data_IF_780910341672
#
_entry.id   IF_780910341672
#
_cell.length_a   1.000
_cell.length_b   1.000
_cell.length_c   1.000
_cell.angle_alpha   90.00
_cell.angle_beta   90.00
_cell.angle_gamma   90.00
#
_symmetry.space_group_name_H-M   'P 1'
#
loop_
_entity.id
_entity.type
_entity.pdbx_description
1 polymer ?
#
# COMPACT_ATOMS: atom_id res chain seq x y z
N UNK A 1 5.56 -11.55 42.34
CA UNK A 1 5.10 -12.06 40.86
C UNK A 1 5.87 -10.90 40.25
N UNK A 2 6.72 -11.02 39.78
CA UNK A 2 7.48 -9.76 38.62
C UNK A 2 7.31 -10.00 37.79
N UNK A 3 6.24 -9.49 36.87
CA UNK A 3 6.40 -9.13 35.55
C UNK A 3 7.21 -8.25 34.73
N UNK A 4 7.82 -9.64 34.20
CA UNK A 4 9.05 -9.38 33.42
C UNK A 4 8.23 -8.21 31.98
N UNK A 5 8.80 -7.17 31.93
CA UNK A 5 8.77 -6.04 31.05
C UNK A 5 9.60 -6.65 29.90
N UNK A 6 8.89 -7.51 29.23
CA UNK A 6 9.66 -7.45 27.64
C UNK A 6 9.52 -6.67 26.72
N UNK A 7 10.42 -6.02 26.77
CA UNK A 7 10.64 -4.70 25.49
C UNK A 7 10.78 -5.65 24.47
N UNK A 8 9.59 -5.62 23.42
CA UNK A 8 9.95 -5.51 22.08
C UNK A 8 11.13 -5.15 21.39
N UNK A 9 11.73 -5.76 21.48
CA UNK A 9 13.34 -5.44 20.63
C UNK A 9 13.11 -5.65 19.38
N UNK A 10 12.56 -5.06 18.32
CA UNK A 10 12.70 -5.26 16.84
C UNK A 10 14.20 -5.39 16.59
N UNK A 11 14.46 -7.29 16.93
CA UNK A 11 15.53 -7.38 16.38
C UNK A 11 15.54 -7.24 14.77
N UNK A 12 16.50 -6.80 14.02
CA UNK A 12 16.69 -7.52 12.82
C UNK A 12 16.97 -8.60 12.97
N UNK A 13 16.40 -9.67 12.59
CA UNK A 13 16.33 -10.83 12.62
C UNK A 13 16.87 -11.35 10.76
N UNK A 14 18.00 -12.14 11.04
CA UNK A 14 18.43 -12.80 9.77
C UNK A 14 17.77 -13.82 9.27
N UNK A 15 16.91 -14.49 10.21
CA UNK A 15 15.92 -15.62 9.94
C UNK A 15 14.98 -15.50 9.02
N UNK A 16 14.27 -14.01 8.89
CA UNK A 16 12.88 -14.27 7.87
C UNK A 16 12.40 -14.43 7.04
N UNK A 17 13.40 -14.82 6.29
CA UNK A 17 13.58 -15.74 4.97
C UNK A 17 13.01 -17.27 5.14
N UNK A 18 14.36 -17.78 5.96
CA UNK A 18 14.20 -18.81 6.72
C UNK A 18 12.72 -19.58 7.51
N UNK A 19 11.91 -18.47 7.80
CA UNK A 19 10.75 -18.36 8.46
C UNK A 19 9.60 -18.70 7.48
N UNK A 20 9.57 -18.03 6.57
CA UNK A 20 9.07 -17.78 5.04
C UNK A 20 9.11 -19.16 4.63
N UNK A 21 10.13 -19.75 4.00
CA UNK A 21 10.95 -20.85 3.65
C UNK A 21 9.66 -22.29 3.98
N UNK A 22 10.24 -21.95 5.47
CA UNK A 22 9.72 -23.25 6.42
C UNK A 22 8.20 -23.59 6.74
N UNK A 23 7.28 -22.25 6.27
CA UNK A 23 5.70 -21.74 5.73
C UNK A 23 5.73 -22.57 4.25
N UNK A 24 6.30 -22.48 3.67
CA UNK A 24 6.03 -23.15 1.82
C UNK A 24 6.25 -24.55 2.49
N UNK A 25 7.32 -25.48 3.19
CA UNK A 25 7.26 -26.65 3.03
C UNK A 25 5.85 -27.11 3.63
N UNK A 26 4.81 -26.09 4.34
CA UNK A 26 3.57 -26.76 5.26
C UNK A 26 3.76 -27.20 6.73
N UNK A 27 5.33 -26.54 7.28
CA UNK A 27 5.29 -26.60 9.04
C UNK A 27 3.80 -25.46 9.28
N UNK A 28 3.46 -25.65 10.15
CA UNK A 28 2.56 -24.89 11.05
C UNK A 28 2.88 -23.57 12.60
N UNK A 29 2.00 -22.82 12.03
CA UNK A 29 2.85 -21.35 12.81
C UNK A 29 3.51 -21.67 14.15
N UNK A 30 2.77 -22.52 14.63
CA UNK A 30 3.63 -23.44 16.13
C UNK A 30 4.40 -23.72 16.30
N UNK A 31 4.52 -25.07 15.12
CA UNK A 31 6.13 -25.95 14.82
C UNK A 31 7.58 -24.66 15.12
N UNK A 32 7.39 -24.02 13.76
CA UNK A 32 7.96 -22.59 13.83
C UNK A 32 8.61 -21.59 14.51
N UNK A 33 7.37 -21.60 15.88
CA UNK A 33 7.13 -20.30 16.62
C UNK A 33 8.05 -21.21 17.48
N UNK A 34 8.12 -22.37 18.27
CA UNK A 34 8.98 -23.29 18.66
C UNK A 34 10.07 -23.26 18.21
N UNK A 35 10.39 -23.41 16.94
CA UNK A 35 11.85 -23.15 16.50
C UNK A 35 12.59 -22.58 16.50
N UNK A 36 12.05 -21.24 16.56
CA UNK A 36 13.02 -20.00 16.91
C UNK A 36 12.50 -19.23 17.78
N UNK A 37 12.05 -19.69 18.41
CA UNK A 37 11.41 -19.11 19.91
C UNK A 37 10.84 -17.56 20.47
N UNK A 38 10.16 -17.81 19.34
CA UNK A 38 9.86 -16.16 19.07
C UNK A 38 8.08 -16.86 18.78
N UNK A 39 6.61 -15.85 19.49
CA UNK A 39 5.40 -15.85 19.71
C UNK A 39 4.92 -16.25 18.15
N UNK A 40 3.91 -17.04 18.38
CA UNK A 40 2.84 -17.31 16.67
C UNK A 40 2.63 -16.33 16.52
N UNK A 41 2.09 -15.12 16.94
CA UNK A 41 1.81 -13.93 16.35
C UNK A 41 2.69 -13.15 15.28
N UNK A 42 3.87 -13.05 16.29
CA UNK A 42 5.41 -12.59 15.69
C UNK A 42 5.53 -13.47 14.55
N UNK A 43 5.30 -15.08 14.04
CA UNK A 43 5.55 -16.02 12.88
C UNK A 43 4.65 -15.54 11.68
N UNK A 44 3.42 -15.07 12.11
CA UNK A 44 2.40 -15.08 11.42
C UNK A 44 2.28 -13.26 10.86
N UNK A 45 2.57 -12.21 11.50
CA UNK A 45 3.41 -11.03 10.71
C UNK A 45 4.52 -11.13 10.02
N UNK A 46 5.58 -12.52 10.24
CA UNK A 46 6.74 -12.22 9.38
C UNK A 46 6.50 -13.06 7.95
N UNK A 47 5.58 -13.61 8.03
CA UNK A 47 4.57 -14.82 6.46
C UNK A 47 3.79 -13.78 6.44
N UNK A 48 2.95 -13.08 6.34
CA UNK A 48 1.76 -12.23 6.08
C UNK A 48 2.64 -10.63 5.46
N UNK A 49 3.59 -10.59 5.48
CA UNK A 49 4.34 -9.17 5.13
C UNK A 49 4.19 -8.40 5.99
N UNK A 50 3.77 -8.27 7.26
CA UNK A 50 3.20 -7.29 7.94
C UNK A 50 4.46 -6.00 8.32
N UNK A 51 3.81 -4.89 7.84
CA UNK A 51 4.75 -4.00 7.97
C UNK A 51 4.43 -2.61 9.31
N UNK A 52 5.08 -2.56 10.67
CA UNK A 52 4.63 -2.20 11.56
C UNK A 52 4.50 -0.75 11.21
N UNK A 53 3.70 0.30 12.10
CA UNK A 53 3.92 1.25 12.09
C UNK A 53 5.75 2.24 12.38
N UNK A 54 6.01 1.48 12.99
CA UNK A 54 7.12 1.75 13.05
C UNK A 54 8.39 0.89 11.78
N UNK A 55 7.94 0.60 11.03
CA UNK A 55 8.68 0.44 9.89
C UNK A 55 8.46 1.89 8.80
N UNK A 56 6.91 1.79 9.09
CA UNK A 56 7.31 3.47 8.09
C UNK A 56 7.97 4.30 8.54
N UNK A 57 8.01 4.24 9.97
CA UNK A 57 9.10 5.63 10.31
C UNK A 57 10.53 5.20 9.50
N UNK A 58 10.97 3.63 9.77
CA UNK A 58 12.49 3.37 9.63
C UNK A 58 12.33 3.52 7.81
N UNK A 59 11.57 3.48 7.04
CA UNK A 59 11.94 3.71 5.72
C UNK A 59 12.04 5.30 5.22
N UNK A 60 11.29 6.11 6.25
CA UNK A 60 11.22 6.93 5.97
C UNK A 60 12.37 7.94 6.24
N UNK A 61 13.31 7.17 7.36
CA UNK A 61 14.13 7.70 7.91
C UNK A 61 15.37 6.89 6.45
N UNK A 62 15.28 5.94 6.37
CA UNK A 62 16.18 5.61 4.71
C UNK A 62 15.62 6.43 3.51
N UNK A 63 14.78 6.52 3.84
CA UNK A 63 13.92 7.21 2.08
C UNK A 63 15.22 8.95 2.86
N UNK A 64 14.60 9.56 3.69
CA UNK A 64 15.65 10.93 4.04
C UNK A 64 16.92 10.71 3.71
N UNK A 65 17.93 9.67 4.43
CA UNK A 65 19.25 9.57 4.27
C UNK A 65 19.68 9.18 2.43
N UNK A 66 18.52 8.71 1.59
CA UNK A 66 19.06 8.68 0.15
C UNK A 66 19.02 9.85 -0.32
N UNK A 67 17.85 10.87 -0.31
CA UNK A 67 17.92 11.79 -0.32
C UNK A 67 18.79 12.77 -0.14
N UNK A 68 19.85 12.65 1.05
CA UNK A 68 20.72 13.43 1.62
C UNK A 68 22.00 13.12 0.55
N UNK A 69 21.98 11.61 0.53
CA UNK A 69 22.94 10.87 -0.43
C UNK A 69 23.28 11.51 -1.48
N UNK A 70 22.13 11.54 -2.69
CA UNK A 70 22.00 12.10 -4.02
C UNK A 70 21.71 13.52 -4.00
N UNK A 71 22.35 14.49 -2.63
CA UNK A 71 21.96 15.41 -2.88
C UNK A 71 20.54 16.68 -3.25
N UNK A 72 19.67 15.60 -3.14
CA UNK A 72 18.38 16.17 -3.41
C UNK A 72 18.04 16.68 -4.62
N UNK A 73 18.80 15.34 -5.65
CA UNK A 73 18.87 15.28 -7.05
C UNK A 73 18.54 14.36 -7.59
N UNK A 74 17.93 14.25 -8.70
CA UNK A 74 17.26 13.15 -9.76
C UNK A 74 19.13 12.42 -10.56
N UNK A 75 18.22 11.18 -9.76
CA UNK A 75 20.09 10.13 -10.65
C UNK A 75 19.80 9.84 -11.71
N UNK A 76 18.77 9.49 -12.50
CA UNK A 76 18.48 9.02 -13.50
C UNK A 76 18.87 9.29 -14.96
N UNK A 77 19.05 10.58 -15.32
CA UNK A 77 19.77 10.90 -16.08
C UNK A 77 20.41 12.35 -16.43
N UNK A 78 21.76 12.08 -16.55
CA UNK A 78 22.87 13.19 -16.44
C UNK A 78 21.75 14.94 -17.49
N UNK A 79 21.16 14.41 -18.48
CA UNK A 79 20.00 14.93 -18.50
C UNK A 79 18.59 15.24 -18.39
N UNK A 80 18.56 15.03 -17.44
CA UNK A 80 16.70 15.06 -16.54
C UNK A 80 17.00 16.40 -16.78
N UNK A 81 15.69 17.47 -17.09
CA UNK A 81 15.37 18.90 -17.31
C UNK A 81 15.11 19.34 -15.95
N UNK A 82 14.77 18.45 -14.88
CA UNK A 82 14.39 18.74 -13.45
C UNK A 82 15.23 18.56 -12.91
N UNK A 83 16.63 18.64 -12.98
CA UNK A 83 17.64 18.32 -11.69
C UNK A 83 17.53 19.05 -10.37
N UNK A 84 17.30 19.78 -10.40
CA UNK A 84 16.74 20.41 -9.12
C UNK A 84 15.39 21.20 -8.77
N UNK A 85 14.52 19.68 -9.43
CA UNK A 85 12.75 20.32 -8.85
C UNK A 85 12.56 20.25 -7.15
N UNK A 86 11.47 20.66 -6.51
CA UNK A 86 11.36 20.69 -5.10
C UNK A 86 11.34 19.61 -4.21
N UNK A 87 11.77 19.36 -3.26
CA UNK A 87 11.74 18.48 -2.59
C UNK A 87 10.87 17.03 -2.44
N UNK A 88 9.52 17.75 -2.43
CA UNK A 88 8.25 17.42 -2.57
C UNK A 88 8.29 16.14 -3.83
N UNK A 89 9.06 16.46 -4.79
CA UNK A 89 8.53 16.16 -6.69
C UNK A 89 9.55 15.28 -6.05
N UNK A 90 10.46 14.81 -5.56
CA UNK A 90 10.78 13.85 -5.38
C UNK A 90 11.01 12.37 -4.43
N UNK A 91 10.73 11.27 -5.50
CA UNK A 91 10.85 9.91 -4.96
C UNK A 91 12.27 8.90 -4.84
N UNK A 92 11.84 8.08 -4.02
CA UNK A 92 12.92 6.90 -3.67
C UNK A 92 12.57 5.68 -4.25
N UNK A 93 13.01 5.26 -5.04
CA UNK A 93 12.79 4.16 -5.76
C UNK A 93 13.70 3.12 -5.65
N UNK A 94 12.87 2.15 -5.74
CA UNK A 94 14.15 0.48 -6.06
C UNK A 94 14.30 -0.09 -7.60
N UNK A 95 15.42 0.10 -7.61
CA UNK A 95 16.53 -0.49 -8.79
C UNK A 95 15.75 -2.21 -8.98
N UNK A 96 15.92 -2.56 -8.36
CA UNK A 96 15.46 -4.36 -8.70
C UNK A 96 13.52 -4.36 -8.71
N UNK A 97 13.11 -3.13 -8.45
CA UNK A 97 11.46 -3.66 -8.40
C UNK A 97 10.76 -4.37 -6.77
N UNK A 98 12.20 -4.95 -6.43
CA UNK A 98 12.09 -5.89 -5.04
C UNK A 98 11.56 -4.36 -3.98
N UNK A 99 10.52 -4.39 -3.36
CA UNK A 99 9.70 -3.79 -1.99
C UNK A 99 10.33 -3.88 -0.96
N UNK A 100 11.37 -5.39 -1.09
CA UNK A 100 12.19 -5.38 0.23
C UNK A 100 13.22 -5.64 0.06
N UNK A 101 13.78 -5.11 -0.48
CA UNK A 101 15.59 -5.06 -0.61
C UNK A 101 15.88 -3.46 -0.35
N UNK A 102 15.73 -2.93 0.97
CA UNK A 102 16.11 -1.94 1.30
C UNK A 102 17.40 -1.30 1.53
N UNK A 103 18.61 -2.54 0.84
CA UNK A 103 19.69 -1.95 0.75
C UNK A 103 19.47 -0.61 0.12
N UNK A 104 20.48 0.44 0.73
CA UNK A 104 21.04 1.79 0.16
C UNK A 104 21.46 1.58 -1.65
N UNK A 105 22.10 1.04 -1.97
CA UNK A 105 22.56 0.61 -3.07
C UNK A 105 21.68 0.60 -4.27
N UNK A 106 20.38 -0.28 -3.78
CA UNK A 106 19.06 -0.53 -4.64
C UNK A 106 17.86 0.62 -4.51
N UNK A 107 18.45 1.77 -4.07
CA UNK A 107 17.76 2.85 -3.59
C UNK A 107 18.27 4.15 -4.78
N UNK A 108 17.23 4.55 -5.46
CA UNK A 108 17.65 5.88 -6.15
C UNK A 108 16.69 6.53 -6.28
N UNK A 109 17.26 7.98 -6.03
CA UNK A 109 16.17 8.86 -5.96
C UNK A 109 15.73 9.81 -7.65
N UNK A 110 14.59 9.61 -7.87
CA UNK A 110 13.96 10.16 -9.09
C UNK A 110 13.06 11.35 -9.05
N UNK A 111 12.96 12.00 -9.46
CA UNK A 111 11.95 12.89 -10.16
C UNK A 111 10.63 12.74 -10.60
N UNK A 112 9.46 13.52 -10.37
CA UNK A 112 8.20 12.26 -11.06
C UNK A 112 8.01 12.16 -12.39
N UNK A 113 9.01 12.76 -13.22
CA UNK A 113 9.02 12.36 -14.97
C UNK A 113 9.89 11.29 -14.73
N UNK A 114 10.96 10.93 -14.39
CA UNK A 114 12.29 10.31 -14.28
C UNK A 114 11.36 8.60 -14.22
N UNK A 115 10.55 8.74 -12.77
CA UNK A 115 9.86 8.06 -12.37
C UNK A 115 8.96 7.07 -13.03
N UNK A 116 7.84 8.22 -13.80
CA UNK A 116 7.59 8.08 -14.71
C UNK A 116 7.75 7.09 -16.24
N UNK A 117 8.70 7.36 -16.35
CA UNK A 117 9.82 6.36 -17.44
C UNK A 117 10.42 5.62 -16.91
N UNK A 118 11.31 5.50 -15.64
CA UNK A 118 11.45 4.63 -14.77
C UNK A 118 10.87 3.28 -15.29
N UNK A 119 9.51 3.69 -14.96
CA UNK A 119 8.47 2.40 -14.95
C UNK A 119 7.89 1.84 -16.44
N UNK A 120 7.95 3.20 -17.35
CA UNK A 120 8.05 3.03 -18.52
C UNK A 120 8.46 2.16 -20.00
N UNK A 121 10.24 2.24 -19.18
CA UNK A 121 11.09 1.43 -19.71
C UNK A 121 10.90 0.28 -19.48
N UNK A 122 11.43 -0.10 -18.33
CA UNK A 122 11.43 -1.42 -17.28
C UNK A 122 10.21 -2.41 -17.45
N UNK A 123 8.90 -1.68 -18.21
CA UNK A 123 7.64 -2.65 -18.38
C UNK A 123 7.97 -2.95 -19.84
N UNK A 124 9.01 -2.89 -20.79
CA UNK A 124 9.36 -3.59 -21.57
C UNK A 124 10.40 -4.77 -21.55
N UNK A 125 10.82 -5.46 -20.37
CA UNK A 125 11.63 -6.72 -19.69
C UNK A 125 10.69 -7.15 -19.05
N UNK A 126 9.48 -6.35 -17.90
CA UNK A 126 8.95 -7.39 -17.44
C UNK A 126 7.68 -7.91 -18.83
N UNK A 127 7.44 -7.37 -19.41
CA UNK A 127 6.60 -7.86 -20.34
C UNK A 127 7.50 -8.97 -21.36
N UNK A 128 8.69 -9.06 -21.20
CA UNK A 128 9.66 -10.07 -22.04
C UNK A 128 9.50 -10.87 -21.29
N UNK A 129 9.79 -10.84 -19.94
CA UNK A 129 9.90 -12.02 -18.46
C UNK A 129 8.50 -12.72 -18.61
N UNK A 130 7.43 -11.53 -18.36
CA UNK A 130 5.93 -12.40 -18.36
C UNK A 130 5.69 -13.31 -20.07
N UNK A 131 5.80 -12.20 -21.11
CA UNK A 131 6.03 -13.73 -21.94
C UNK A 131 6.72 -14.91 -21.81
N UNK A 132 7.69 -15.40 -21.43
CA UNK A 132 8.44 -16.59 -21.26
C UNK A 132 7.49 -17.17 -19.88
N UNK A 133 7.11 -16.69 -19.21
CA UNK A 133 6.33 -17.15 -18.17
C UNK A 133 4.88 -17.44 -18.26
N UNK A 134 4.16 -16.06 -19.41
CA UNK A 134 3.20 -16.87 -19.84
C UNK A 134 2.76 -17.83 -20.73
N UNK A 135 3.68 -18.27 -21.48
CA UNK A 135 3.38 -19.61 -22.17
C UNK A 135 3.08 -21.25 -21.13
N UNK A 136 2.73 -20.92 -20.13
CA UNK A 136 2.12 -21.88 -19.28
C UNK A 136 0.77 -22.20 -19.20
N UNK A 137 -0.18 -21.21 -19.28
CA UNK A 137 -1.68 -20.72 -19.05
C UNK A 137 -2.30 -21.17 -20.57
N UNK A 138 -2.11 -21.66 -21.46
CA UNK A 138 -2.43 -21.83 -22.76
C UNK A 138 -3.35 -23.16 -22.15
N UNK A 139 -4.76 -23.15 -21.93
CA UNK A 139 -5.54 -24.15 -22.63
C UNK A 139 -6.22 -23.78 -23.75
N UNK A 140 -6.29 -24.84 -24.47
CA UNK A 140 -6.59 -25.09 -25.36
C UNK A 140 -7.84 -25.37 -25.24
N UNK A 141 -8.51 -24.81 -25.92
CA UNK A 141 -10.39 -24.77 -26.38
C UNK A 141 -10.52 -25.00 -27.54
N UNK A 142 -11.71 -25.43 -27.93
CA UNK A 142 -12.50 -25.51 -29.25
C UNK A 142 -13.82 -24.92 -29.30
N UNK A 143 -13.55 -24.03 -30.73
CA UNK A 143 -14.75 -22.94 -30.86
C UNK A 143 -16.13 -23.62 -31.22
N UNK A 144 -16.56 -23.26 -30.28
CA UNK A 144 -18.08 -23.91 -30.27
C UNK A 144 -19.00 -23.61 -31.93
N UNK A 145 -18.68 -23.06 -32.66
CA UNK A 145 -18.85 -22.25 -33.95
C UNK A 145 -18.12 -22.70 -35.07
N UNK A 146 -16.79 -22.45 -34.94
CA UNK A 146 -15.93 -23.11 -36.31
C UNK A 146 -14.96 -24.78 -35.79
N UNK A 147 -15.13 -25.34 -34.59
CA UNK A 147 -14.35 -26.22 -34.38
C UNK A 147 -13.33 -26.41 -34.16
N UNK A 148 -12.46 -25.58 -34.96
CA UNK A 148 -10.69 -25.04 -34.67
C UNK A 148 -10.86 -25.46 -33.05
N UNK A 149 -9.44 -25.85 -32.95
CA UNK A 149 -8.61 -25.16 -31.95
C UNK A 149 -8.45 -24.09 -32.20
N UNK A 150 -7.91 -23.23 -30.93
CA UNK A 150 -7.63 -22.15 -30.54
C UNK A 150 -6.86 -21.89 -29.02
N UNK A 151 -5.80 -21.64 -29.06
CA UNK A 151 -5.08 -20.82 -28.00
C UNK A 151 -5.64 -18.89 -27.75
N UNK A 152 -5.66 -18.77 -26.19
CA UNK A 152 -5.76 -16.69 -26.30
C UNK A 152 -5.48 -17.11 -24.82
N UNK A 153 -4.98 -15.68 -24.64
CA UNK A 153 -4.81 -15.26 -23.12
C UNK A 153 -5.86 -14.92 -22.49
N UNK A 154 -5.72 -15.21 -21.23
CA UNK A 154 -7.06 -14.64 -20.81
C UNK A 154 -7.97 -16.16 -20.48
N UNK A 155 -9.38 -15.81 -19.56
CA UNK A 155 -10.08 -16.76 -19.01
C UNK A 155 -11.65 -16.58 -20.50
N UNK A 156 -11.51 -15.54 -21.04
CA UNK A 156 -13.05 -15.07 -21.43
C UNK A 156 -13.56 -15.31 -22.84
N UNK A 157 -12.46 -15.71 -23.89
CA UNK A 157 -12.80 -15.69 -24.86
C UNK A 157 -13.21 -16.75 -25.33
N UNK A 158 -14.16 -17.17 -25.74
CA UNK A 158 -14.98 -18.12 -26.34
C UNK A 158 -14.64 -18.98 -27.47
N UNK A 159 -14.57 -17.83 -28.63
CA UNK A 159 -14.38 -18.04 -30.17
C UNK A 159 -13.01 -18.28 -30.94
N UNK A 160 -12.47 -18.72 -31.80
CA UNK A 160 -11.99 -18.66 -32.18
C UNK A 160 -11.25 -17.66 -33.09
N UNK A 161 -12.34 -16.62 -33.74
CA UNK A 161 -12.16 -15.21 -34.44
C UNK A 161 -13.59 -14.56 -33.97
N UNK A 162 -13.14 -13.20 -34.42
CA UNK A 162 -14.41 -12.58 -34.28
C UNK A 162 -15.50 -12.83 -35.17
N UNK A 163 -15.49 -13.55 -36.21
CA UNK A 163 -16.41 -13.88 -36.93
C UNK A 163 -16.84 -14.68 -36.34
N UNK A 164 -16.73 -15.72 -36.07
CA UNK A 164 -16.86 -17.01 -35.12
C UNK A 164 -18.06 -16.22 -33.68
N UNK A 165 -17.50 -14.97 -33.61
CA UNK A 165 -17.97 -14.40 -31.81
C UNK A 165 -19.65 -13.80 -32.77
N UNK A 166 -19.50 -12.77 -34.01
CA UNK A 166 -20.60 -12.83 -34.64
C UNK A 166 -21.45 -13.74 -34.56
N UNK A 167 -21.00 -14.61 -35.21
CA UNK A 167 -22.22 -15.90 -35.36
C UNK A 167 -22.90 -16.73 -33.87
N UNK A 168 -22.02 -16.80 -33.25
CA UNK A 168 -22.43 -17.05 -31.43
C UNK A 168 -23.27 -16.14 -31.37
N UNK A 169 -22.82 -14.78 -31.48
CA UNK A 169 -24.48 -13.90 -31.01
C UNK A 169 -25.38 -13.85 -31.72
N UNK A 170 -25.45 -14.19 -32.89
CA UNK A 170 -27.13 -14.58 -34.01
C UNK A 170 -27.61 -15.81 -33.97
N UNK A 171 -26.78 -16.85 -33.48
CA UNK A 171 -27.46 -18.08 -32.98
C UNK A 171 -28.21 -18.19 -31.83
N UNK A 172 -27.88 -17.02 -30.67
CA UNK A 172 -28.89 -17.56 -29.41
C UNK A 172 -29.21 -15.95 -29.28
N UNK A 173 -29.56 -14.88 -29.73
CA UNK A 173 -30.70 -13.99 -29.56
C UNK A 173 -30.95 -13.78 -27.72
N UNK A 174 -31.30 -14.81 -27.18
CA UNK A 174 -32.01 -15.44 -25.83
C UNK A 174 -31.06 -14.90 -25.12
N UNK A 175 -29.77 -15.52 -25.54
CA UNK A 175 -28.60 -15.26 -24.20
C UNK A 175 -27.59 -14.23 -24.72
N UNK A 176 -27.94 -13.29 -25.75
CA UNK A 176 -27.48 -11.81 -25.70
C UNK A 176 -28.40 -11.18 -24.93
N UNK A 177 -29.53 -11.13 -25.45
CA UNK A 177 -30.45 -10.08 -24.44
C UNK A 177 -30.50 -10.49 -23.02
N UNK A 178 -30.63 -11.58 -22.39
CA UNK A 178 -30.09 -12.16 -20.89
C UNK A 178 -28.94 -11.71 -20.41
N UNK A 179 -28.10 -12.01 -20.85
CA UNK A 179 -26.56 -11.70 -20.36
C UNK A 179 -26.90 -9.79 -20.12
N UNK A 180 -27.47 -9.00 -21.24
CA UNK A 180 -27.30 -7.86 -21.26
C UNK A 180 -27.95 -7.30 -19.98
N UNK A 181 -28.86 -7.99 -19.70
CA UNK A 181 -30.01 -7.34 -18.57
C UNK A 181 -29.05 -7.71 -17.42
N UNK A 182 -28.49 -9.14 -16.81
CA UNK A 182 -27.15 -9.34 -16.16
C UNK A 182 -26.75 -8.33 -16.08
N UNK A 183 -25.90 -7.41 -17.11
CA UNK A 183 -24.63 -7.05 -17.04
C UNK A 183 -25.38 -5.77 -16.39
N UNK A 184 -26.30 -5.08 -17.29
CA UNK A 184 -26.84 -3.99 -16.49
C UNK A 184 -27.54 -3.97 -15.67
N UNK A 185 -27.98 -5.04 -14.26
CA UNK A 185 -28.09 -5.15 -13.41
C UNK A 185 -27.18 -4.76 -12.64
N UNK A 186 -25.79 -5.74 -12.76
CA UNK A 186 -24.54 -5.95 -12.00
C UNK A 186 -24.12 -4.61 -11.91
N UNK A 187 -23.94 -3.36 -13.18
CA UNK A 187 -23.85 -1.94 -13.32
C UNK A 187 -24.36 -0.78 -12.53
N UNK A 188 -26.01 -1.08 -12.52
CA UNK A 188 -26.38 -0.18 -11.47
C UNK A 188 -26.47 -0.96 -10.39
N UNK A 189 -26.14 -1.96 -9.59
CA UNK A 189 -25.79 -2.44 -8.08
C UNK A 189 -24.32 -1.73 -7.61
N UNK A 190 -23.61 -2.04 -8.76
CA UNK A 190 -22.17 -1.26 -8.56
C UNK A 190 -22.14 0.31 -8.08
N UNK A 191 -23.24 1.02 -8.78
CA UNK A 191 -22.96 2.15 -8.83
C UNK A 191 -23.80 2.74 -7.55
N UNK A 192 -24.87 1.52 -6.71
CA UNK A 192 -25.83 1.76 -5.75
C UNK A 192 -24.96 1.65 -4.27
N UNK A 193 -23.59 0.46 -4.57
CA UNK A 193 -23.43 -0.21 -3.62
C UNK A 193 -22.11 1.12 -3.30
N UNK A 194 -21.66 1.76 -5.02
CA UNK A 194 -20.72 2.81 -4.66
C UNK A 194 -21.06 3.94 -4.41
N UNK A 195 -22.76 4.75 -3.95
CA UNK A 195 -22.84 6.06 -3.60
C UNK A 195 -23.11 5.55 -2.26
N UNK A 196 -23.46 4.48 -1.89
CA UNK A 196 -23.59 3.50 -0.48
C UNK A 196 -22.46 4.48 0.73
N UNK A 197 -21.49 3.49 0.15
CA UNK A 197 -20.30 3.60 0.79
C UNK A 197 -19.78 5.41 0.17
N UNK A 198 -19.93 5.55 -0.80
CA UNK A 198 -19.53 7.28 -0.13
C UNK A 198 -20.41 8.17 0.48
N UNK A 199 -21.50 7.55 0.58
CA UNK A 199 -22.42 8.65 1.44
C UNK A 199 -21.89 8.05 3.09
N UNK A 200 -21.50 6.79 3.64
CA UNK A 200 -21.52 6.28 4.53
C UNK A 200 -19.57 6.95 4.90
N UNK A 201 -18.97 6.76 4.13
CA UNK A 201 -17.66 7.62 4.27
C UNK A 201 -17.70 9.34 4.82
N UNK A 202 -19.11 9.86 4.16
CA UNK A 202 -19.03 11.41 4.36
C UNK A 202 -19.69 11.71 5.71
N UNK A 203 -20.61 10.98 6.25
CA UNK A 203 -20.77 10.55 7.35
C UNK A 203 -19.96 10.48 8.79
N UNK A 204 -18.93 9.63 8.27
CA UNK A 204 -17.79 8.89 9.21
C UNK A 204 -16.85 10.20 9.07
N UNK A 205 -16.37 10.85 8.03
CA UNK A 205 -15.88 12.14 8.24
C UNK A 205 -16.01 12.99 8.77
N UNK A 206 -17.80 13.48 8.75
CA UNK A 206 -18.95 14.87 9.54
C UNK A 206 -18.37 14.25 10.86
N UNK A 207 -18.63 13.07 11.42
CA UNK A 207 -18.78 12.65 12.61
C UNK A 207 -16.99 13.08 13.35
N UNK A 208 -15.87 12.52 12.65
CA UNK A 208 -14.69 12.31 13.01
C UNK A 208 -14.46 13.92 12.97
N UNK A 209 -14.72 14.85 12.23
CA UNK A 209 -14.19 15.92 11.86
C UNK A 209 -15.12 16.62 13.48
N UNK A 210 -16.88 16.75 14.10
CA UNK A 210 -16.84 17.34 14.98
C UNK A 210 -16.40 16.58 16.08
N UNK A 211 -15.72 15.49 16.57
CA UNK A 211 -15.31 15.06 17.42
C UNK A 211 -14.06 15.58 17.90
N UNK A 212 -12.81 15.88 16.59
CA UNK A 212 -11.80 16.45 16.77
C UNK A 212 -12.00 17.89 17.15
N UNK A 213 -13.03 18.62 16.47
CA UNK A 213 -13.19 19.98 16.94
C UNK A 213 -13.53 20.29 18.14
N UNK A 214 -14.49 18.95 18.67
CA UNK A 214 -14.74 19.63 20.31
C UNK A 214 -13.57 18.90 21.24
N UNK A 215 -12.86 18.19 20.78
CA UNK A 215 -11.33 18.00 21.25
C UNK A 215 -10.57 19.25 21.24
N UNK A 216 -10.39 19.88 20.36
CA UNK A 216 -9.49 20.54 20.46
C UNK A 216 -10.16 21.92 21.47
N UNK A 217 -11.49 22.08 21.22
CA UNK A 217 -12.14 23.04 22.12
C UNK A 217 -11.88 23.03 23.44
N UNK A 218 -11.95 22.35 23.73
CA UNK A 218 -11.77 21.28 25.10
C UNK A 218 -10.24 21.91 25.50
N UNK A 219 -9.64 21.48 24.92
CA UNK A 219 -7.98 21.71 25.10
C UNK A 219 -7.54 23.45 25.22
N UNK A 220 -8.07 23.80 23.68
CA UNK A 220 -8.43 25.71 24.45
C UNK A 220 -8.80 26.15 25.32
N UNK A 221 -9.91 25.65 26.20
CA UNK A 221 -10.26 26.40 27.29
C UNK A 221 -9.74 25.67 28.78
N UNK A 222 -9.24 24.67 28.54
CA UNK A 222 -8.37 24.07 29.96
C UNK A 222 -6.56 25.04 29.64
N UNK A 223 -5.98 25.24 28.78
CA UNK A 223 -5.29 26.29 28.41
C UNK A 223 -5.46 27.44 29.11
N UNK A 224 -6.60 28.14 28.47
CA UNK A 224 -6.99 29.31 28.93
C UNK A 224 -7.10 29.02 30.55
N UNK A 225 -8.28 28.32 31.25
CA UNK A 225 -7.93 28.65 32.17
C UNK A 225 -6.69 28.17 33.63
N UNK A 226 -6.09 27.34 32.51
CA UNK A 226 -4.38 27.15 33.64
C UNK A 226 -3.29 28.71 33.16
N UNK A 227 -3.78 29.27 32.07
CA UNK A 227 -2.70 30.53 32.08
C UNK A 227 -3.93 31.31 33.35
N UNK A 228 -5.07 31.94 33.06
CA UNK A 228 -5.77 32.36 33.93
C UNK A 228 -4.90 32.11 35.52
N UNK A 229 -5.17 31.05 35.70
CA UNK A 229 -4.70 30.92 37.09
C UNK A 229 -3.24 30.85 37.90
N UNK A 230 -2.42 30.62 36.90
CA UNK A 230 -0.68 31.00 37.01
C UNK A 230 -1.21 32.65 37.07
N UNK A 231 -1.66 33.39 36.03
CA UNK A 231 -1.52 34.78 36.08
C UNK A 231 -2.12 35.70 37.70
N UNK A 232 -3.42 34.79 37.75
CA UNK A 232 -3.69 34.95 39.75
C UNK A 232 -2.77 34.91 40.43
N UNK A 233 -2.04 33.92 40.02
CA UNK A 233 -0.95 33.17 41.24
C UNK A 233 0.35 34.30 41.21
N UNK A 234 1.02 34.25 39.82
CA UNK A 234 1.85 35.68 39.48
C UNK A 234 1.40 37.04 40.34
N UNK A 235 0.03 37.39 40.53
CA UNK A 235 -0.55 38.39 40.55
C UNK A 235 -0.74 38.48 42.54
N UNK A 236 -1.17 37.65 43.26
CA UNK A 236 -0.66 37.40 44.73
C UNK A 236 0.72 37.31 45.29
N UNK A 237 1.51 36.92 44.39
CA UNK A 237 2.99 36.82 44.52
C UNK A 237 3.56 37.83 44.49
N UNK A 238 3.20 39.10 44.02
CA UNK A 238 3.58 40.00 43.36
C UNK A 238 2.79 40.91 44.41
N UNK A 239 1.82 40.89 44.86
CA UNK A 239 1.04 41.79 46.13
C UNK A 239 2.39 41.23 47.29
N UNK A 240 2.34 40.02 47.31
CA UNK A 240 2.64 39.63 48.71
C UNK A 240 4.65 40.20 49.22
N UNK A 241 5.53 40.57 47.91
CA UNK A 241 6.51 40.90 47.67
C UNK A 241 6.46 42.42 47.96
N UNK A 242 5.38 43.28 47.49
CA UNK A 242 4.91 44.43 47.66
C UNK A 242 4.98 44.92 49.45
N UNK A 243 3.79 44.15 49.90
CA UNK A 243 3.97 43.99 51.31
C UNK A 243 4.84 44.14 52.14
N UNK A 244 5.47 43.49 51.77
CA UNK A 244 6.97 42.90 52.66
C UNK A 244 8.28 43.08 52.67
N UNK A 245 8.69 44.21 51.90
CA UNK A 245 9.54 44.96 51.29
C UNK A 245 8.97 46.32 51.83
#
# INVERSE_FOLDING_TARGET
MYIKNYRIRYMENPNTNKIRELRETGLSYGSIAKMFDISRARIHQICSGYKSPASSYHIKRIHKAILVRDNFECQWDKNCKDKKIGIEDLVVHHIDFNDRNESSDNLIVLCRFCHAGFHSTNHIDKKILKNITDNHNRTNKVCPICKKEFWFRGNNRKTCSEECLKKLITVDPKISKEKHKICVKRYYDKIKHTLKFKNKNREYQKTHYLKNRNIILKKSKEYVSKNREKNREYQRNRYWKLKNS
#
